data_IF_730146688277
#
_entry.id   IF_730146688277
#
_cell.length_a   1.000
_cell.length_b   1.000
_cell.length_c   1.000
_cell.angle_alpha   90.00
_cell.angle_beta   90.00
_cell.angle_gamma   90.00
#
_symmetry.space_group_name_H-M   'P 1'
#
loop_
_entity.id
_entity.type
_entity.pdbx_description
1 polymer ?
#
# COMPACT_ATOMS: atom_id res chain seq x y z
N UNK A 1 -24.95 -1.29 13.38
CA UNK A 1 -24.93 -0.46 13.47
C UNK A 1 -26.34 -1.44 14.21
N UNK A 2 -27.51 -1.95 13.32
CA UNK A 2 -28.66 -2.42 14.00
C UNK A 2 -28.48 -3.87 14.63
N UNK A 3 -27.52 -4.28 14.83
CA UNK A 3 -27.56 -5.56 15.39
C UNK A 3 -26.54 -5.58 16.55
N UNK A 4 -26.45 -4.83 16.91
CA UNK A 4 -25.41 -4.56 17.75
C UNK A 4 -26.05 -3.48 18.69
N UNK A 5 -26.94 -3.16 18.70
CA UNK A 5 -27.49 -2.21 19.57
C UNK A 5 -27.18 -0.98 19.64
N UNK A 6 -26.16 -0.48 18.92
CA UNK A 6 -25.01 0.75 18.92
C UNK A 6 -26.19 2.08 18.57
N UNK A 7 -26.47 2.63 19.30
CA UNK A 7 -26.97 4.51 19.40
C UNK A 7 -26.26 5.58 18.53
N UNK A 8 -25.08 4.70 18.34
CA UNK A 8 -23.51 6.21 17.92
C UNK A 8 -23.84 6.22 16.45
N UNK A 9 -24.94 6.34 16.02
CA UNK A 9 -25.07 6.41 14.05
C UNK A 9 -23.91 7.20 13.24
N UNK A 10 -24.24 8.79 14.09
CA UNK A 10 -23.00 9.25 13.95
C UNK A 10 -21.67 9.16 13.77
N UNK A 11 -21.07 8.04 14.13
CA UNK A 11 -19.68 7.72 13.88
C UNK A 11 -19.89 7.06 12.63
N UNK A 12 -20.96 6.44 12.12
CA UNK A 12 -21.22 5.54 10.97
C UNK A 12 -21.08 6.29 9.74
N UNK A 13 -21.79 7.42 9.94
CA UNK A 13 -22.02 8.37 8.77
C UNK A 13 -20.97 8.70 7.85
N UNK A 14 -19.94 9.09 8.30
CA UNK A 14 -18.65 9.34 7.24
C UNK A 14 -18.50 8.15 6.43
N UNK A 15 -18.92 6.72 6.99
CA UNK A 15 -18.36 5.62 6.27
C UNK A 15 -19.59 5.38 5.15
N UNK A 16 -20.84 5.68 5.41
CA UNK A 16 -22.20 5.94 4.61
C UNK A 16 -21.66 6.72 3.44
N UNK A 17 -21.14 8.34 3.83
CA UNK A 17 -21.01 9.39 2.66
C UNK A 17 -19.86 9.05 1.76
N UNK A 18 -18.64 8.16 2.35
CA UNK A 18 -17.58 7.68 1.47
C UNK A 18 -18.67 6.83 0.88
N UNK A 19 -18.85 5.61 0.98
CA UNK A 19 -19.73 4.47 -0.13
C UNK A 19 -20.91 5.47 -1.08
N UNK A 20 -21.74 6.25 -0.60
CA UNK A 20 -22.11 6.69 -1.52
C UNK A 20 -21.82 7.65 -2.49
N UNK A 21 -20.77 8.32 -1.84
CA UNK A 21 -19.58 9.16 -3.30
C UNK A 21 -18.71 8.18 -4.28
N UNK A 22 -18.37 7.07 -3.62
CA UNK A 22 -17.72 6.30 -4.76
C UNK A 22 -18.23 4.90 -5.25
N UNK A 23 -19.16 5.17 -4.48
CA UNK A 23 -20.31 4.28 -5.78
C UNK A 23 -20.66 4.44 -7.35
N UNK A 24 -20.32 3.65 -8.05
CA UNK A 24 -20.64 4.28 -9.58
C UNK A 24 -21.98 4.00 -10.05
N UNK A 25 -22.41 4.79 -10.73
CA UNK A 25 -23.81 4.83 -10.96
C UNK A 25 -24.14 4.69 -12.48
N UNK A 26 -25.39 3.62 -12.78
CA UNK A 26 -25.30 2.54 -13.47
C UNK A 26 -25.32 3.33 -15.08
N UNK A 27 -26.13 4.25 -14.75
CA UNK A 27 -26.23 5.25 -16.52
C UNK A 27 -25.17 5.81 -17.05
N UNK A 28 -23.91 6.12 -15.52
CA UNK A 28 -23.29 7.69 -16.18
C UNK A 28 -21.77 6.51 -16.23
N UNK A 29 -21.83 5.37 -15.30
CA UNK A 29 -20.60 4.84 -15.31
C UNK A 29 -19.29 5.57 -14.07
N UNK A 30 -19.90 6.61 -14.08
CA UNK A 30 -18.81 7.36 -13.12
C UNK A 30 -19.51 7.79 -11.32
N UNK A 31 -18.57 7.47 -10.40
CA UNK A 31 -18.91 8.16 -9.05
C UNK A 31 -18.84 9.35 -9.04
N UNK A 32 -20.09 10.32 -8.39
CA UNK A 32 -19.48 11.29 -7.41
C UNK A 32 -18.46 11.70 -7.27
N UNK A 33 -17.89 10.76 -6.56
CA UNK A 33 -16.64 11.69 -6.05
C UNK A 33 -15.49 11.79 -7.45
N UNK A 34 -15.68 11.14 -8.27
CA UNK A 34 -14.92 11.04 -9.75
C UNK A 34 -15.26 12.01 -10.85
N UNK A 35 -16.54 12.60 -10.82
CA UNK A 35 -17.09 13.61 -11.19
C UNK A 35 -16.32 15.13 -10.27
N UNK A 36 -16.31 14.90 -9.06
CA UNK A 36 -16.48 16.57 -8.56
C UNK A 36 -14.62 16.58 -8.25
N UNK A 37 -13.92 15.56 -8.77
CA UNK A 37 -12.12 15.53 -7.96
C UNK A 37 -11.46 14.99 -9.32
N UNK A 38 -12.18 14.64 -10.55
CA UNK A 38 -11.03 14.28 -11.92
C UNK A 38 -10.70 12.68 -11.38
N UNK A 39 -10.47 12.41 -10.11
CA UNK A 39 -9.82 11.21 -10.31
C UNK A 39 -10.50 10.15 -9.22
N UNK A 40 -9.83 9.30 -9.42
CA UNK A 40 -10.76 7.80 -8.86
C UNK A 40 -10.46 7.78 -7.17
N UNK A 41 -10.90 7.68 -6.30
CA UNK A 41 -10.21 7.72 -4.63
C UNK A 41 -9.45 7.18 -4.48
N UNK A 42 -8.07 7.05 -4.16
CA UNK A 42 -7.01 6.84 -3.71
C UNK A 42 -7.17 6.02 -2.00
N UNK A 43 -7.36 4.58 -1.89
CA UNK A 43 -8.06 3.99 -0.52
C UNK A 43 -6.55 2.85 -0.27
N UNK A 44 -6.55 3.01 0.67
CA UNK A 44 -5.40 1.93 1.56
C UNK A 44 -3.70 2.84 1.42
N UNK A 45 -2.96 1.87 0.53
CA UNK A 45 -1.67 2.23 0.55
C UNK A 45 -1.50 3.17 -0.24
N UNK A 46 -2.42 3.84 -1.04
CA UNK A 46 -2.31 4.59 -1.98
C UNK A 46 -2.64 6.09 -1.69
N UNK A 47 -3.07 6.01 -0.43
CA UNK A 47 -3.40 7.33 0.31
C UNK A 47 -2.53 7.88 1.32
N UNK A 48 -1.18 6.99 1.28
CA UNK A 48 -0.03 7.64 1.38
C UNK A 48 0.80 8.15 0.56
N UNK A 49 1.85 9.48 1.04
CA UNK A 49 3.14 9.87 0.06
C UNK A 49 3.89 8.41 0.09
N UNK A 50 3.54 7.40 -0.67
CA UNK A 50 4.51 6.24 -0.68
C UNK A 50 5.30 6.46 -2.33
N UNK A 51 6.83 5.30 -1.93
CA UNK A 51 7.67 5.21 -3.56
C UNK A 51 6.50 4.18 -4.14
N UNK A 52 6.25 4.47 -5.61
CA UNK A 52 5.19 3.92 -6.91
C UNK A 52 6.02 2.30 -6.32
N UNK A 53 6.98 2.01 -6.27
CA UNK A 53 7.95 1.20 -6.36
C UNK A 53 7.51 -0.45 -5.16
N UNK A 54 7.17 0.91 -3.79
CA UNK A 54 6.82 -0.19 -2.61
C UNK A 54 5.13 -0.22 -3.24
N UNK A 55 4.14 0.70 -3.81
CA UNK A 55 2.81 0.45 -3.66
C UNK A 55 2.61 -0.70 -4.59
N UNK A 56 3.77 -0.83 -5.78
CA UNK A 56 3.09 -1.96 -6.68
C UNK A 56 3.87 -3.19 -5.94
N UNK A 57 5.03 -3.52 -5.20
CA UNK A 57 5.49 -4.63 -4.57
C UNK A 57 4.23 -4.58 -3.68
N UNK A 58 3.17 -4.47 -3.28
CA UNK A 58 2.40 -4.64 -2.50
C UNK A 58 1.08 -5.03 -2.99
N UNK A 59 1.24 -5.15 -4.30
CA UNK A 59 -0.08 -5.43 -4.89
C UNK A 59 -0.47 -6.93 -4.45
N UNK A 60 -0.03 -8.40 -4.61
CA UNK A 60 0.09 -9.09 -4.09
C UNK A 60 0.75 -10.19 -3.51
N UNK A 61 0.55 -11.20 -2.75
CA UNK A 61 1.54 -11.78 -1.68
C UNK A 61 2.67 -12.27 -2.42
N UNK A 62 2.49 -12.65 -3.60
CA UNK A 62 3.75 -13.04 -4.48
C UNK A 62 4.80 -12.32 -4.50
N UNK A 63 4.51 -10.84 -4.77
CA UNK A 63 5.22 -9.54 -4.98
C UNK A 63 5.78 -9.42 -3.95
N UNK A 64 5.00 -9.13 -2.52
CA UNK A 64 5.56 -8.97 -1.22
C UNK A 64 6.65 -9.74 -1.13
N UNK A 65 6.34 -11.37 -1.36
CA UNK A 65 7.82 -12.15 -0.93
C UNK A 65 8.89 -12.01 -2.00
N UNK A 66 8.62 -12.12 -3.39
CA UNK A 66 9.63 -11.59 -4.15
C UNK A 66 10.60 -10.42 -4.00
N UNK A 67 9.31 -9.51 -3.59
CA UNK A 67 10.47 -8.04 -2.99
C UNK A 67 11.17 -8.07 -1.71
N UNK A 68 10.85 -9.08 -0.98
CA UNK A 68 11.47 -9.43 0.45
C UNK A 68 12.34 -9.97 0.35
N UNK A 69 12.80 -11.57 -0.69
CA UNK A 69 13.57 -11.80 -0.75
C UNK A 69 14.50 -11.44 -1.45
N UNK A 70 14.41 -10.66 -2.43
CA UNK A 70 15.51 -9.54 -3.19
C UNK A 70 16.48 -9.17 -2.25
N UNK A 71 15.36 -8.39 -1.17
CA UNK A 71 15.80 -7.21 -0.67
C UNK A 71 17.13 -8.15 0.50
N UNK A 72 16.67 -9.47 1.09
CA UNK A 72 17.51 -10.35 2.07
C UNK A 72 19.03 -10.80 1.11
N UNK A 73 18.42 -11.21 -0.07
CA UNK A 73 19.88 -11.59 -0.97
C UNK A 73 20.89 -10.29 -1.29
N UNK A 74 19.91 -8.90 -1.46
CA UNK A 74 20.87 -7.70 -1.56
C UNK A 74 22.12 -7.89 -0.68
N UNK A 75 21.38 -7.80 0.81
CA UNK A 75 22.09 -7.54 1.49
C UNK A 75 23.00 -8.52 2.16
N UNK A 76 22.82 -9.70 2.15
CA UNK A 76 24.22 -10.47 2.28
C UNK A 76 25.36 -10.51 1.63
N UNK A 77 25.33 -10.06 0.31
CA UNK A 77 26.27 -9.53 -0.61
C UNK A 77 27.15 -8.40 -0.40
N UNK A 78 26.57 -7.64 0.32
CA UNK A 78 27.13 -6.28 0.89
C UNK A 78 28.20 -6.61 2.36
N UNK A 79 27.54 -7.83 2.62
CA UNK A 79 28.39 -8.50 4.08
C UNK A 79 29.62 -9.32 4.15
N UNK A 80 29.95 -9.53 2.34
CA UNK A 80 30.85 -10.48 2.37
C UNK A 80 32.08 -9.40 1.80
N UNK A 81 32.14 -8.39 0.93
CA UNK A 81 33.30 -7.65 0.91
C UNK A 81 34.04 -6.86 1.23
N UNK A 82 33.84 -6.96 2.80
CA UNK A 82 34.64 -5.48 3.30
C UNK A 82 35.38 -6.65 4.56
N UNK A 83 35.34 -8.10 4.24
CA UNK A 83 36.34 -9.10 4.78
C UNK A 83 37.53 -9.73 4.41
N UNK A 84 38.57 -9.10 3.05
CA UNK A 84 39.41 -9.55 2.62
C UNK A 84 40.51 -8.61 2.23
N UNK A 85 41.18 -8.12 3.27
CA UNK A 85 42.42 -7.75 3.43
C UNK A 85 43.25 -7.75 4.38
N UNK A 86 43.90 -8.74 5.46
CA UNK A 86 45.01 -8.47 5.91
C UNK A 86 45.38 -9.95 5.80
N UNK A 87 46.19 -10.30 4.99
CA UNK A 87 47.61 -11.47 5.33
C UNK A 87 48.42 -11.62 4.07
N UNK A 88 49.19 -10.83 4.74
CA UNK A 88 50.47 -10.72 3.71
C UNK A 88 51.50 -9.63 4.43
N UNK A 89 52.22 -9.76 5.34
CA UNK A 89 53.41 -9.62 5.39
C UNK A 89 54.10 -9.88 6.75
N UNK A 90 54.59 -11.22 6.80
CA UNK A 90 55.99 -11.16 7.91
C UNK A 90 56.58 -12.38 7.09
N UNK A 91 57.52 -11.74 6.36
CA UNK A 91 58.68 -12.31 5.69
C UNK A 91 60.16 -12.51 6.96
#
# INVERSE_FOLDING_TARGET
MRENGCKRWSMGLKFVQWQINVSVHETTGQSPFKVTFGEEPRIGLESYILPKSLVDAAKTEELIEEFLTSHEANNEDSLNRDGKNYDENES
#
